data_IF_550791356416
#
_entry.id   IF_550791356416
#
_cell.length_a   1.000
_cell.length_b   1.000
_cell.length_c   1.000
_cell.angle_alpha   90.00
_cell.angle_beta   90.00
_cell.angle_gamma   90.00
#
_symmetry.space_group_name_H-M   'P 1'
#
loop_
_entity.id
_entity.type
_entity.pdbx_description
1 polymer ?
#
# COMPACT_ATOMS: atom_id res chain seq x y z
N UNK A 1 -5.19 3.02 -4.36
CA UNK A 1 -5.89 3.32 -3.57
C UNK A 1 -5.07 3.17 -2.26
N UNK A 2 -5.21 3.64 -1.42
CA UNK A 2 -4.95 3.73 0.20
C UNK A 2 -6.18 3.35 1.29
N UNK A 3 -6.23 2.00 1.64
CA UNK A 3 -6.86 1.50 2.42
C UNK A 3 -6.47 1.59 3.64
N UNK A 4 -7.78 1.81 4.74
CA UNK A 4 -7.31 2.08 6.20
C UNK A 4 -6.97 0.85 7.12
N UNK A 5 -5.70 1.42 7.70
CA UNK A 5 -4.63 1.04 7.87
C UNK A 5 -4.37 -0.17 9.34
N UNK A 6 -5.91 -0.25 10.43
CA UNK A 6 -5.84 -1.71 11.37
C UNK A 6 -6.93 -2.59 11.08
N UNK A 7 -5.80 -3.69 11.54
CA UNK A 7 -6.89 -5.14 11.61
C UNK A 7 -7.46 -5.02 11.97
N UNK A 8 -8.91 -5.67 12.17
CA UNK A 8 -9.74 -5.77 13.11
C UNK A 8 -9.61 -6.45 14.41
N UNK A 9 -9.95 -5.56 15.99
CA UNK A 9 -9.32 -6.14 17.19
C UNK A 9 -7.88 -6.12 17.31
N UNK A 10 -7.15 -5.46 17.36
CA UNK A 10 -5.88 -4.73 17.89
C UNK A 10 -5.53 -3.02 18.40
N UNK A 11 -5.87 -3.44 19.76
CA UNK A 11 -5.07 -2.35 20.71
C UNK A 11 -6.32 -1.20 20.92
N UNK A 12 -6.55 -0.44 22.45
CA UNK A 12 -6.84 0.00 23.03
C UNK A 12 -8.02 1.28 22.24
N UNK A 13 -9.28 1.23 22.75
CA UNK A 13 -10.73 1.58 22.54
C UNK A 13 -10.51 2.94 22.42
N UNK A 14 -10.60 3.84 21.28
CA UNK A 14 -10.21 5.64 21.58
C UNK A 14 -12.15 5.61 21.05
N UNK A 15 -12.83 6.47 22.63
CA UNK A 15 -13.84 7.13 22.94
C UNK A 15 -14.91 7.77 21.27
N UNK A 16 -14.22 7.63 20.25
CA UNK A 16 -14.57 8.67 19.70
C UNK A 16 -14.99 8.18 17.90
N UNK A 17 -16.54 7.96 18.09
CA UNK A 17 -17.49 7.01 16.75
C UNK A 17 -17.14 7.25 15.30
N UNK A 18 -16.99 8.63 14.88
CA UNK A 18 -16.03 8.75 13.84
C UNK A 18 -14.66 8.48 13.22
N UNK A 19 -14.00 8.53 14.32
CA UNK A 19 -12.66 7.87 14.06
C UNK A 19 -12.52 6.76 14.30
N UNK A 20 -13.36 5.82 14.49
CA UNK A 20 -13.43 4.54 14.47
C UNK A 20 -13.75 3.97 13.10
N UNK A 21 -14.85 4.57 12.14
CA UNK A 21 -15.30 3.91 11.13
C UNK A 21 -14.01 4.17 9.94
N UNK A 22 -13.19 5.38 10.32
CA UNK A 22 -11.94 5.26 9.10
C UNK A 22 -10.70 4.47 9.96
N UNK A 23 -11.34 3.97 11.15
CA UNK A 23 -9.48 3.55 11.28
C UNK A 23 -9.89 1.66 11.81
N UNK A 24 -11.33 1.59 11.46
CA UNK A 24 -11.59 -0.17 12.11
C UNK A 24 -12.22 -0.57 10.69
N UNK A 25 -11.78 -1.89 10.06
CA UNK A 25 -12.34 -2.53 8.65
C UNK A 25 -13.81 -2.73 9.38
N UNK A 26 -14.56 -2.34 9.54
CA UNK A 26 -16.02 -2.76 9.96
C UNK A 26 -17.01 -2.79 9.00
N UNK A 27 -16.65 -1.93 7.81
CA UNK A 27 -17.21 -1.43 6.70
C UNK A 27 -16.97 -2.05 5.57
N UNK A 28 -15.86 -2.36 5.18
CA UNK A 28 -15.25 -2.79 3.92
C UNK A 28 -13.48 -2.96 3.64
N UNK A 29 -13.46 -4.73 3.59
CA UNK A 29 -12.47 -5.54 4.24
C UNK A 29 -11.73 -5.18 2.63
N UNK A 30 -10.34 -5.41 2.60
CA UNK A 30 -9.55 -5.21 1.93
C UNK A 30 -9.81 -6.80 0.43
N UNK A 31 -10.74 -7.84 0.66
CA UNK A 31 -10.74 -8.95 -0.24
C UNK A 31 -12.34 -7.99 -0.83
N UNK A 32 -13.06 -6.70 -0.36
CA UNK A 32 -14.29 -6.52 -1.16
C UNK A 32 -13.54 -5.47 -1.97
N UNK A 33 -12.52 -4.89 -1.55
CA UNK A 33 -11.75 -4.17 -2.37
C UNK A 33 -11.14 -4.54 -3.60
N UNK A 34 -10.81 -5.65 -3.17
CA UNK A 34 -9.99 -6.38 -4.35
C UNK A 34 -10.84 -7.06 -5.31
N UNK A 35 -11.96 -7.37 -4.72
CA UNK A 35 -13.37 -7.87 -5.52
C UNK A 35 -13.90 -7.01 -6.45
N UNK A 36 -14.39 -5.65 -5.97
CA UNK A 36 -14.27 -4.80 -6.68
C UNK A 36 -13.61 -4.09 -7.67
N UNK A 37 -12.11 -4.45 -7.53
CA UNK A 37 -11.51 -3.91 -8.35
C UNK A 37 -11.38 -4.57 -9.49
N UNK A 38 -11.69 -6.09 -9.14
CA UNK A 38 -11.38 -7.02 -10.33
C UNK A 38 -12.93 -6.58 -11.13
N UNK A 39 -13.85 -6.84 -10.81
CA UNK A 39 -15.13 -6.04 -11.83
C UNK A 39 -15.22 -5.18 -12.40
N UNK A 40 -14.47 -3.95 -12.35
CA UNK A 40 -14.47 -2.78 -12.89
C UNK A 40 -13.43 -2.41 -13.82
N UNK A 41 -12.50 -3.20 -13.63
CA UNK A 41 -11.54 -3.47 -14.37
C UNK A 41 -11.69 -3.79 -15.86
N UNK A 42 -10.94 -3.05 -16.68
CA UNK A 42 -10.97 -3.72 -18.10
C UNK A 42 -9.91 -5.27 -18.06
N UNK A 43 -10.00 -5.59 -18.98
CA UNK A 43 -9.39 -7.01 -19.34
C UNK A 43 -7.38 -6.51 -19.17
N UNK A 44 -6.71 -7.46 -18.87
CA UNK A 44 -5.48 -6.48 -18.63
C UNK A 44 -5.24 -5.24 -17.82
N UNK A 45 -6.60 -4.65 -17.31
CA UNK A 45 -6.34 -3.31 -16.33
C UNK A 45 -5.52 -3.66 -15.32
N UNK A 46 -4.67 -2.43 -14.81
CA UNK A 46 -3.95 -2.42 -13.54
C UNK A 46 -4.47 -2.09 -11.86
N UNK A 47 -4.29 -2.39 -11.38
CA UNK A 47 -4.70 -2.23 -9.41
C UNK A 47 -3.74 -2.01 -9.16
N UNK A 48 -3.83 -0.46 -8.41
CA UNK A 48 -2.23 -0.13 -7.46
C UNK A 48 -2.77 0.18 -6.18
N UNK A 49 -1.74 -0.18 -5.09
CA UNK A 49 -2.37 0.43 -3.92
C UNK A 49 -0.85 0.40 -3.31
N UNK A 50 -1.08 1.40 -1.85
CA UNK A 50 -0.15 1.48 -1.33
C UNK A 50 -0.49 1.01 0.16
N UNK A 51 -0.17 0.00 0.75
CA UNK A 51 -0.57 -0.51 2.09
C UNK A 51 0.99 -1.04 3.12
N UNK A 52 0.13 -1.19 4.65
CA UNK A 52 1.71 -1.69 5.23
C UNK A 52 2.34 -2.87 4.74
N UNK A 53 3.40 -3.04 5.08
CA UNK A 53 4.38 -3.78 5.23
C UNK A 53 3.92 -5.20 5.78
N UNK A 54 3.43 -4.84 7.12
CA UNK A 54 3.22 -5.99 7.80
C UNK A 54 1.85 -6.96 7.11
N UNK A 55 1.05 -6.19 6.55
CA UNK A 55 -0.34 -6.93 6.10
C UNK A 55 0.08 -7.90 4.43
N UNK A 56 1.48 -7.32 3.96
CA UNK A 56 1.89 -7.82 2.73
C UNK A 56 1.24 -9.36 2.25
N UNK A 57 1.87 -10.11 3.33
CA UNK A 57 1.24 -11.51 2.87
C UNK A 57 -0.65 -11.77 2.38
N UNK A 58 -1.26 -11.21 3.54
CA UNK A 58 -2.74 -11.05 3.88
C UNK A 58 -2.85 -10.42 2.45
N UNK A 59 -2.66 -9.25 1.86
CA UNK A 59 -3.38 -8.67 0.85
C UNK A 59 -2.67 -9.39 -0.37
N UNK A 60 -1.36 -9.64 -0.19
CA UNK A 60 -1.52 -10.09 -2.10
C UNK A 60 -2.44 -11.67 -1.78
N UNK A 61 -2.03 -12.66 -0.83
CA UNK A 61 -3.10 -13.65 -0.92
C UNK A 61 -4.95 -13.40 -1.33
N UNK A 62 -5.30 -12.06 -0.37
CA UNK A 62 -6.54 -11.85 -1.15
C UNK A 62 -6.58 -11.00 -2.79
N UNK A 63 -5.63 -10.44 -3.61
CA UNK A 63 -5.61 -9.86 -4.03
C UNK A 63 -5.87 -11.13 -5.40
N UNK A 64 -4.66 -12.33 -5.44
CA UNK A 64 -5.16 -13.62 -6.23
C UNK A 64 -5.99 -13.87 -5.93
N UNK A 65 -6.99 -14.26 -4.87
CA UNK A 65 -8.06 -15.14 -4.35
C UNK A 65 -8.91 -14.15 -5.47
N UNK A 66 -9.12 -12.82 -5.36
CA UNK A 66 -10.05 -11.66 -6.34
C UNK A 66 -9.28 -12.05 -8.08
N UNK A 67 -8.84 -12.83 -8.33
CA UNK A 67 -8.22 -12.88 -9.73
C UNK A 67 -7.38 -11.60 -10.29
N UNK A 68 -7.13 -11.47 -9.43
CA UNK A 68 -6.00 -10.34 -9.99
C UNK A 68 -4.39 -10.75 -9.42
N UNK A 69 -3.67 -10.68 -10.18
CA UNK A 69 -2.12 -11.04 -10.17
C UNK A 69 -1.11 -10.32 -9.87
N UNK A 70 -0.49 -10.39 -8.80
CA UNK A 70 0.53 -8.53 -8.08
C UNK A 70 1.86 -9.12 -9.86
N UNK A 71 2.13 -7.24 -10.20
CA UNK A 71 2.91 -7.76 -11.23
C UNK A 71 4.41 -6.70 -10.87
N UNK A 72 4.10 -5.80 -10.11
CA UNK A 72 5.12 -4.52 -9.47
C UNK A 72 4.89 -4.31 -7.76
N UNK A 73 5.92 -5.08 -7.60
CA UNK A 73 6.29 -4.81 -5.70
C UNK A 73 7.31 -3.94 -5.16
N UNK A 74 7.28 -2.63 -4.42
CA UNK A 74 8.02 -1.50 -4.37
C UNK A 74 7.92 -1.67 -2.59
N UNK A 75 9.08 -1.98 -2.25
CA UNK A 75 9.06 -2.09 -0.50
C UNK A 75 9.55 -0.17 -0.32
N UNK A 76 8.82 -0.02 0.49
CA UNK A 76 8.99 1.70 0.56
C UNK A 76 9.64 1.82 2.44
N UNK A 77 10.85 2.39 2.51
CA UNK A 77 11.60 2.17 3.53
C UNK A 77 12.23 4.24 3.92
N UNK A 78 11.90 3.96 5.39
CA UNK A 78 11.97 5.83 6.00
C UNK A 78 14.02 5.96 5.57
N UNK A 79 14.68 5.09 6.29
CA UNK A 79 15.72 5.01 5.83
C UNK A 79 16.32 3.69 5.62
N UNK A 80 17.60 3.52 4.78
CA UNK A 80 18.13 2.14 4.21
C UNK A 80 18.49 1.25 5.29
N UNK A 81 18.85 0.99 6.01
CA UNK A 81 19.27 0.55 7.09
C UNK A 81 17.40 0.14 7.94
N UNK A 82 16.46 0.94 7.66
CA UNK A 82 15.46 0.38 8.77
C UNK A 82 14.44 -0.55 7.72
N UNK A 83 14.00 -1.48 8.50
CA UNK A 83 12.26 -2.05 8.46
C UNK A 83 11.59 -1.40 7.33
N UNK A 84 11.25 -1.55 6.29
CA UNK A 84 9.95 -1.07 5.34
C UNK A 84 8.47 -1.21 5.97
N UNK A 85 8.08 -0.01 6.21
CA UNK A 85 6.58 0.12 6.92
C UNK A 85 5.73 -0.02 6.12
N UNK A 86 5.75 0.73 4.95
CA UNK A 86 4.77 0.71 3.59
C UNK A 86 5.64 -0.44 2.36
N UNK A 87 4.36 -0.65 1.56
CA UNK A 87 4.78 -1.14 0.23
C UNK A 87 3.90 -0.54 -0.61
N UNK A 88 4.76 -0.56 -2.20
CA UNK A 88 3.69 -0.41 -3.20
C UNK A 88 3.15 -1.18 -4.36
N UNK A 89 2.54 -1.38 -4.66
CA UNK A 89 2.43 -2.48 -5.21
C UNK A 89 1.03 -2.55 -6.39
N UNK A 90 1.43 -3.19 -8.00
CA UNK A 90 0.47 -2.98 -9.37
C UNK A 90 -0.08 -4.09 -9.13
N UNK A 91 -1.35 -4.63 -9.14
CA UNK A 91 -1.94 -5.98 -9.75
C UNK A 91 -2.33 -6.29 -10.65
N UNK A 92 -2.57 -7.09 -11.74
CA UNK A 92 -3.65 -6.53 -13.31
C UNK A 92 -4.79 -7.94 -13.24
N UNK A 93 -5.73 -7.29 -13.85
CA UNK A 93 -6.29 -8.63 -13.95
C UNK A 93 -6.02 -9.49 -15.22
N UNK A 94 -6.75 -10.92 -14.68
CA UNK A 94 -7.01 -12.22 -15.96
C UNK A 94 -5.28 -12.19 -16.60
N UNK A 95 -4.60 -11.72 -16.12
CA UNK A 95 -2.70 -11.92 -16.88
C UNK A 95 -2.11 -12.86 -15.82
N UNK A 96 -1.08 -13.33 -16.28
CA UNK A 96 -0.74 -14.92 -16.15
C UNK A 96 0.00 -14.39 -14.65
N UNK A 97 0.50 -15.47 -13.80
CA UNK A 97 1.32 -14.96 -12.03
C UNK A 97 2.63 -14.72 -12.55
N UNK A 98 3.33 -13.71 -11.97
CA UNK A 98 4.88 -13.20 -11.67
C UNK A 98 4.95 -12.18 -11.50
N UNK A 99 6.02 -11.83 -10.69
CA UNK A 99 6.05 -10.33 -10.21
C UNK A 99 7.31 -10.25 -10.18
N UNK A 100 7.84 -8.63 -10.05
CA UNK A 100 9.12 -7.77 -10.01
C UNK A 100 8.87 -7.42 -8.95
N UNK A 101 10.17 -7.89 -8.40
CA UNK A 101 10.27 -6.65 -6.92
C UNK A 101 11.62 -5.65 -7.18
N UNK A 102 10.87 -4.55 -7.34
CA UNK A 102 11.29 -3.03 -7.53
C UNK A 102 12.74 -2.85 -7.01
N UNK A 103 13.76 -1.91 -6.99
CA UNK A 103 14.34 -1.41 -6.20
C UNK A 103 13.69 -0.50 -5.07
N UNK A 104 13.67 -0.75 -3.87
CA UNK A 104 13.38 0.20 -2.80
C UNK A 104 13.22 1.77 -2.95
N UNK A 105 12.13 2.13 -2.90
CA UNK A 105 11.93 3.98 -2.32
C UNK A 105 12.26 4.19 -1.27
N UNK A 106 13.51 4.46 -0.67
CA UNK A 106 14.44 5.07 0.48
C UNK A 106 13.88 6.64 0.24
N UNK A 107 13.31 6.79 1.14
CA UNK A 107 12.81 8.44 1.53
C UNK A 107 13.62 9.43 2.42
N UNK A 108 14.48 9.18 3.40
CA UNK A 108 15.68 9.91 3.64
C UNK A 108 16.85 9.29 3.51
N UNK A 109 17.83 10.15 2.93
CA UNK A 109 19.51 10.13 2.76
C UNK A 109 20.00 10.12 3.93
N UNK A 110 21.74 9.98 4.14
CA UNK A 110 22.20 9.92 5.55
C UNK A 110 22.05 11.56 5.97
N UNK A 111 21.99 12.01 5.23
CA UNK A 111 22.33 13.89 5.67
C UNK A 111 20.52 14.51 6.06
N UNK A 112 19.33 13.20 6.57
CA UNK A 112 18.07 13.41 6.94
C UNK A 112 17.16 14.01 5.77
N UNK A 113 17.88 14.63 4.87
CA UNK A 113 17.25 15.08 3.72
C UNK A 113 16.13 13.79 2.76
N UNK A 114 15.19 14.37 2.76
CA UNK A 114 14.35 13.40 1.19
C UNK A 114 16.22 13.01 0.14
N UNK A 115 15.91 11.85 0.08
CA UNK A 115 16.48 11.17 -0.72
C UNK A 115 16.24 11.70 -2.46
N UNK A 116 17.07 11.64 -3.36
CA UNK A 116 17.15 12.44 -4.45
C UNK A 116 15.64 11.90 -5.39
N UNK A 117 15.22 10.83 -5.42
CA UNK A 117 14.38 10.49 -5.31
C UNK A 117 12.93 10.19 -5.18
N UNK A 118 12.71 10.49 -3.90
CA UNK A 118 11.91 11.04 -2.83
C UNK A 118 11.38 12.65 -2.94
N UNK A 119 12.52 13.34 -3.56
CA UNK A 119 12.16 14.87 -3.32
C UNK A 119 11.73 14.87 -4.99
N UNK A 120 12.20 14.74 -5.72
CA UNK A 120 11.56 14.07 -7.51
C UNK A 120 10.03 13.82 -7.24
N UNK A 121 9.87 12.69 -6.45
CA UNK A 121 8.63 12.34 -6.23
C UNK A 121 7.77 13.51 -5.92
N UNK A 122 8.04 13.84 -4.68
CA UNK A 122 7.49 14.98 -3.65
C UNK A 122 7.58 16.37 -4.21
N UNK A 123 8.03 17.07 -5.23
CA UNK A 123 7.91 17.94 -5.86
C UNK A 123 8.25 19.28 -4.87
N UNK A 124 7.66 20.36 -4.82
CA UNK A 124 6.95 21.81 -3.92
C UNK A 124 6.22 20.94 -2.29
N UNK A 125 5.69 19.95 -2.40
CA UNK A 125 5.44 19.32 -1.10
C UNK A 125 6.05 19.42 -0.07
N UNK A 126 7.35 19.09 -0.56
CA UNK A 126 8.37 19.02 0.72
C UNK A 126 9.18 20.08 1.60
N UNK A 127 8.81 21.42 0.61
CA UNK A 127 9.64 22.45 1.53
C UNK A 127 8.75 23.14 2.81
N UNK A 128 7.46 22.76 2.35
CA UNK A 128 6.61 23.02 3.80
C UNK A 128 6.04 22.32 4.94
N UNK A 129 6.89 21.21 5.50
CA UNK A 129 6.95 20.49 6.08
C UNK A 129 8.50 20.80 6.98
N UNK A 130 8.17 21.78 7.97
CA UNK A 130 9.45 22.01 8.87
C UNK A 130 8.50 22.15 10.30
#
# INVERSE_FOLDING_TARGET
MNPPYKQAGSGEESPDEARRAARHEQGCTYADIAGAAFRILKPAGSFYICHRAERLPEIVAATERAGLYVKRLRMVHTRADSPSKLFLMEARKGVNPGMTAEPPLILYGADEKYSAEASEIYGFYGENKR
#
